data_IF_971740491283
#
_entry.id   IF_971740491283
#
_cell.length_a   1.000
_cell.length_b   1.000
_cell.length_c   1.000
_cell.angle_alpha   90.00
_cell.angle_beta   90.00
_cell.angle_gamma   90.00
#
_symmetry.space_group_name_H-M   'P 1'
#
loop_
_entity.id
_entity.type
_entity.pdbx_description
1 polymer ?
#
# COMPACT_ATOMS: atom_id res chain seq x y z
N UNK A 1 9.56 -13.37 -4.02
CA UNK A 1 9.11 -12.00 -3.77
C UNK A 1 8.59 -11.83 -2.77
N UNK A 2 8.97 -11.43 -1.39
CA UNK A 2 8.74 -10.82 -0.28
C UNK A 2 6.92 -10.15 -0.87
N UNK A 3 5.91 -10.25 -0.20
CA UNK A 3 4.74 -9.75 -0.77
C UNK A 3 4.89 -8.37 -0.38
N UNK A 4 6.02 -7.84 0.61
CA UNK A 4 6.32 -6.04 1.09
C UNK A 4 7.01 -5.94 -0.15
N UNK A 5 8.13 -5.99 -0.61
CA UNK A 5 8.63 -5.78 -1.58
C UNK A 5 8.22 -5.88 -2.97
N UNK A 6 7.48 -6.72 -3.31
CA UNK A 6 6.05 -6.62 -4.73
C UNK A 6 4.85 -5.04 -4.16
N UNK A 7 4.89 -5.02 -2.85
CA UNK A 7 3.86 -3.69 -2.71
C UNK A 7 4.95 -2.24 -2.75
N UNK A 8 6.31 -2.19 -2.07
CA UNK A 8 6.72 -1.36 -2.80
C UNK A 8 6.91 -1.02 -4.01
N UNK A 9 7.44 -2.09 -4.86
CA UNK A 9 7.49 -1.73 -6.51
C UNK A 9 6.30 -1.47 -6.74
N UNK A 10 5.22 -1.61 -6.23
CA UNK A 10 3.33 -1.41 -6.81
C UNK A 10 3.85 0.46 -6.62
N UNK A 11 4.37 1.17 -5.31
CA UNK A 11 4.85 2.35 -4.68
C UNK A 11 5.46 3.07 -6.00
N UNK A 12 6.51 2.53 -6.72
CA UNK A 12 7.72 3.01 -7.22
C UNK A 12 7.05 3.31 -8.82
N UNK A 13 5.86 2.38 -9.10
CA UNK A 13 5.46 3.13 -10.43
C UNK A 13 4.00 3.22 -10.45
N UNK A 14 3.37 2.68 -9.19
CA UNK A 14 1.87 3.76 -9.03
C UNK A 14 0.95 4.27 -10.75
N UNK A 15 1.08 2.54 -11.05
CA UNK A 15 0.01 2.75 -12.40
C UNK A 15 -1.26 2.37 -12.05
N UNK A 16 -1.85 2.18 -12.95
CA UNK A 16 -3.40 1.92 -12.52
C UNK A 16 -4.02 0.24 -12.37
N UNK A 17 -3.00 -0.19 -12.99
CA UNK A 17 -3.26 -1.81 -12.62
C UNK A 17 -2.33 -2.70 -11.37
N UNK A 18 -1.91 -1.65 -10.39
CA UNK A 18 -0.87 -2.31 -9.31
C UNK A 18 -2.22 -1.98 -8.03
N UNK A 19 -3.72 -1.41 -8.29
CA UNK A 19 -4.88 -1.19 -6.84
C UNK A 19 -5.05 -3.08 -7.34
N UNK A 20 -4.96 -3.70 -8.22
CA UNK A 20 -5.93 -5.00 -8.45
C UNK A 20 -4.82 -5.87 -7.73
N UNK A 21 -3.58 -5.50 -8.05
CA UNK A 21 -2.37 -6.75 -7.76
C UNK A 21 -2.04 -6.10 -6.27
N UNK A 22 -1.69 -4.97 -5.74
CA UNK A 22 -1.77 -4.60 -4.10
C UNK A 22 -3.02 -5.52 -3.23
N UNK A 23 -4.34 -5.40 -4.00
CA UNK A 23 -5.94 -6.18 -3.55
C UNK A 23 -5.41 -7.77 -3.24
N UNK A 24 -4.62 -8.19 -4.10
CA UNK A 24 -4.54 -9.49 -4.41
C UNK A 24 -3.10 -10.01 -2.98
N UNK A 25 -2.45 -9.34 -3.34
CA UNK A 25 -1.03 -9.29 -2.51
C UNK A 25 -1.58 -9.04 -0.58
N UNK A 26 -2.31 -8.33 -0.47
CA UNK A 26 -3.00 -7.89 0.83
C UNK A 26 -3.80 -9.36 1.44
N UNK A 27 -4.75 -10.10 0.43
CA UNK A 27 -5.87 -10.41 0.82
C UNK A 27 -5.29 -11.39 1.76
N UNK A 28 -4.15 -12.42 1.80
CA UNK A 28 -3.62 -13.46 2.82
C UNK A 28 -3.52 -13.05 4.56
N UNK A 29 -3.60 -10.92 4.42
CA UNK A 29 -3.54 -10.74 5.89
C UNK A 29 -5.22 -10.13 6.00
N UNK A 30 -6.04 -10.46 5.20
CA UNK A 30 -7.60 -9.82 5.72
C UNK A 30 -8.02 -11.03 6.76
N UNK A 31 -8.71 -10.74 7.71
CA UNK A 31 -8.85 -10.95 8.61
C UNK A 31 -8.08 -11.76 9.81
N UNK A 32 -6.43 -11.26 9.94
CA UNK A 32 -5.67 -11.71 11.08
C UNK A 32 -5.63 -11.23 12.47
N UNK A 33 -6.47 -9.89 12.27
CA UNK A 33 -7.27 -8.83 13.36
C UNK A 33 -7.90 -7.96 13.10
N UNK A 34 -8.42 -7.21 13.46
CA UNK A 34 -9.36 -5.56 13.07
C UNK A 34 -8.09 -4.71 13.29
N UNK A 35 -7.00 -5.05 14.19
CA UNK A 35 -5.70 -3.12 13.49
C UNK A 35 -5.09 -3.95 12.23
N UNK A 36 -4.81 -5.21 11.78
CA UNK A 36 -4.19 -5.44 10.46
C UNK A 36 -5.40 -5.09 9.83
N UNK A 37 -6.56 -5.20 9.95
CA UNK A 37 -7.83 -4.95 8.70
C UNK A 37 -7.65 -3.49 8.32
N UNK A 38 -7.13 -2.42 9.61
CA UNK A 38 -7.79 -0.92 9.75
C UNK A 38 -6.11 -1.02 9.01
N UNK A 39 -4.85 -0.90 9.38
CA UNK A 39 -3.72 -0.66 8.96
C UNK A 39 -3.62 -1.19 6.97
N UNK A 40 -4.26 -2.25 6.45
CA UNK A 40 -4.72 -2.67 4.89
C UNK A 40 -5.57 -1.40 4.59
N UNK A 41 -6.76 -0.74 4.97
CA UNK A 41 -7.65 -0.03 4.48
C UNK A 41 -6.63 1.26 4.74
N UNK A 42 -6.11 1.68 5.29
CA UNK A 42 -5.19 2.89 5.71
C UNK A 42 -4.14 3.07 4.43
N UNK A 43 -3.74 1.72 3.97
CA UNK A 43 -2.33 1.73 3.41
C UNK A 43 -3.15 1.71 2.01
N UNK A 44 -4.47 1.12 1.72
CA UNK A 44 -5.06 0.98 0.49
C UNK A 44 -5.72 2.40 -0.12
N UNK A 45 -5.83 3.53 1.09
CA UNK A 45 -6.56 4.67 0.63
C UNK A 45 -5.09 5.38 0.32
N UNK A 46 -4.01 5.90 0.53
CA UNK A 46 -2.99 6.50 0.50
C UNK A 46 -2.86 5.86 -0.84
N UNK A 47 -2.39 4.37 -1.18
CA UNK A 47 -2.26 3.98 -2.40
C UNK A 47 -2.84 4.39 -3.66
N UNK A 48 -4.47 4.64 -3.54
CA UNK A 48 -5.31 4.91 -4.51
C UNK A 48 -5.05 6.35 -4.72
N UNK A 49 -4.85 7.54 -3.77
CA UNK A 49 -4.52 8.23 -4.08
C UNK A 49 -3.32 8.63 -4.55
N UNK A 50 -2.17 7.88 -4.44
CA UNK A 50 -1.27 8.35 -5.34
C UNK A 50 -1.49 8.10 -6.36
N UNK A 51 -1.82 6.40 -7.18
CA UNK A 51 -2.20 5.97 -8.45
C UNK A 51 -3.41 7.67 -9.07
N UNK A 52 -4.10 7.97 -8.31
CA UNK A 52 -4.91 8.88 -8.44
C UNK A 52 -4.26 10.60 -9.26
N UNK A 53 -3.39 10.68 -7.89
CA UNK A 53 -2.11 11.67 -8.68
C UNK A 53 -1.50 11.44 -9.94
N UNK A 54 -0.57 10.41 -9.85
CA UNK A 54 0.08 10.07 -11.06
C UNK A 54 -0.37 9.96 -12.40
N UNK A 55 -2.19 9.68 -12.03
CA UNK A 55 -2.42 9.73 -13.53
C UNK A 55 -3.32 10.94 -14.01
N UNK A 56 -3.80 11.63 -12.85
CA UNK A 56 -3.90 13.42 -12.84
C UNK A 56 -2.26 14.26 -13.71
N UNK A 57 -1.42 13.92 -13.45
CA UNK A 57 -0.34 14.16 -13.74
C UNK A 57 -0.20 15.85 -12.60
N UNK A 58 -0.47 15.31 -11.51
CA UNK A 58 -0.34 16.15 -10.58
C UNK A 58 0.85 16.24 -9.93
N UNK A 59 1.84 16.68 -10.44
CA UNK A 59 3.57 16.09 -9.87
C UNK A 59 3.70 16.34 -8.48
N UNK A 60 2.91 17.70 -8.02
CA UNK A 60 3.66 18.24 -6.77
C UNK A 60 3.84 17.70 -5.38
N UNK A 61 2.62 16.50 -5.57
CA UNK A 61 2.23 15.56 -4.33
C UNK A 61 2.55 14.47 -4.95
N UNK A 62 3.22 13.70 -5.43
CA UNK A 62 3.44 12.19 -6.05
C UNK A 62 4.95 11.93 -4.62
N UNK A 63 5.40 12.63 -4.81
CA UNK A 63 7.06 12.40 -3.64
C UNK A 63 6.72 11.95 -1.99
N UNK A 64 5.54 12.85 -2.10
CA UNK A 64 5.07 13.17 -0.47
C UNK A 64 3.90 11.67 -0.25
N UNK A 65 2.71 11.61 -1.02
CA UNK A 65 2.19 10.35 -0.97
C UNK A 65 2.98 9.16 -1.15
N UNK A 66 3.94 9.47 -1.84
CA UNK A 66 4.80 7.62 -1.97
C UNK A 66 5.44 7.33 -0.45
N UNK A 67 6.01 8.44 -0.06
CA UNK A 67 6.63 8.32 1.42
C UNK A 67 5.61 8.08 2.35
N UNK A 68 4.34 8.86 2.33
CA UNK A 68 3.22 8.30 3.06
C UNK A 68 2.85 6.77 3.10
N UNK A 69 2.49 6.53 1.96
CA UNK A 69 2.37 5.12 1.99
C UNK A 69 2.93 3.97 2.54
N UNK A 70 4.76 4.17 2.15
CA UNK A 70 5.64 3.84 2.55
C UNK A 70 5.66 3.42 3.90
N UNK A 71 5.48 4.24 4.90
CA UNK A 71 4.95 4.45 6.29
C UNK A 71 4.44 3.63 6.34
N UNK A 72 2.41 3.95 5.68
CA UNK A 72 1.72 2.82 6.20
C UNK A 72 2.18 1.00 5.89
N UNK A 73 2.78 0.89 4.60
CA UNK A 73 3.55 -0.13 4.33
C UNK A 73 4.29 -0.58 5.67
N UNK A 74 4.85 -0.08 5.86
CA UNK A 74 5.75 -0.33 6.93
C UNK A 74 5.28 -0.68 8.28
N UNK A 75 4.10 -0.14 8.83
CA UNK A 75 3.59 -0.16 9.83
C UNK A 75 2.64 -1.57 9.64
N UNK A 76 2.23 -1.46 8.71
CA UNK A 76 1.52 -2.90 8.28
C UNK A 76 2.18 -4.14 8.70
N UNK A 77 3.66 -4.49 7.75
CA UNK A 77 4.67 -4.79 7.83
C UNK A 77 4.94 -5.48 9.30
N UNK A 78 4.90 -4.21 10.50
CA UNK A 78 5.08 -4.46 11.96
C UNK A 78 3.55 -5.07 11.94
N UNK A 79 3.03 -4.72 12.43
CA UNK A 79 1.60 -5.52 12.50
C UNK A 79 1.58 -7.30 12.37
N UNK A 80 1.91 -7.28 10.92
CA UNK A 80 1.71 -8.59 10.25
C UNK A 80 2.25 -9.92 11.20
N UNK A 81 3.98 -9.21 11.36
CA UNK A 81 5.44 -9.87 11.88
C UNK A 81 4.55 -10.32 13.59
N UNK A 82 4.43 -9.06 13.92
CA UNK A 82 4.05 -9.58 15.51
C UNK A 82 2.83 -10.64 15.78
N UNK A 83 2.04 -10.66 14.81
CA UNK A 83 0.99 -11.62 14.87
C UNK A 83 1.33 -13.50 14.14
N UNK A 84 2.36 -13.12 13.86
CA UNK A 84 2.87 -14.19 13.17
C UNK A 84 3.61 -15.45 13.65
#
# INVERSE_FOLDING_TARGET
MDSFQRLEALLDSAGGDGIDEANALLRRFKGKSQEVAAAIDEFMLDFKTLVFVVETGAEGSQKSLRELARVRLSRLRQLVNVVA
#
